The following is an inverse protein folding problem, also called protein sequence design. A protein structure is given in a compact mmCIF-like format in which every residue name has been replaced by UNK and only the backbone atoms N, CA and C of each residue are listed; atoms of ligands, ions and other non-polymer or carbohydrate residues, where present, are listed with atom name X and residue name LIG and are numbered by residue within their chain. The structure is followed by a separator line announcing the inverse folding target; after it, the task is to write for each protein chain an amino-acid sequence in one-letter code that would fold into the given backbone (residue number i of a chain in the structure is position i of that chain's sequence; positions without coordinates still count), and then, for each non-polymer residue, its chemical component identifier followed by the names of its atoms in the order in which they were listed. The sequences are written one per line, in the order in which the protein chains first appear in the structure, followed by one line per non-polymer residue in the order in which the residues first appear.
data_IF_773198115975
#
_entry.id   IF_773198115975
#
_cell.length_a   1.000
_cell.length_b   1.000
_cell.length_c   1.000
_cell.angle_alpha   90.00
_cell.angle_beta   90.00
_cell.angle_gamma   90.00
#
_symmetry.space_group_name_H-M   'P 1'
#
loop_
_entity.id
_entity.type
_entity.pdbx_description
1 polymer ?
#
# COMPACT_ATOMS: atom_id res chain seq x y z
N UNK A 1 -2.44 15.50 33.20
CA UNK A 1 -3.47 14.99 33.24
C UNK A 1 -3.68 13.46 31.83
N UNK A 2 -3.35 12.86 32.60
CA UNK A 2 -3.18 11.22 31.70
C UNK A 2 -4.72 11.51 30.81
N UNK A 3 -4.16 11.72 29.55
CA UNK A 3 -5.78 11.40 28.71
C UNK A 3 -5.66 10.00 29.00
N UNK A 4 -7.36 9.29 28.83
CA UNK A 4 -7.89 8.19 28.99
C UNK A 4 -7.31 7.48 28.10
N UNK A 5 -6.18 6.39 27.32
CA UNK A 5 -5.60 5.93 26.50
C UNK A 5 -6.51 5.63 25.35
N UNK A 6 -8.41 5.11 25.59
CA UNK A 6 -9.11 4.71 24.85
C UNK A 6 -9.34 6.03 23.63
N UNK A 7 -8.39 6.72 23.83
CA UNK A 7 -8.40 7.92 22.77
C UNK A 7 -7.34 8.51 21.53
N UNK A 8 -6.56 7.05 21.53
CA UNK A 8 -5.15 7.33 21.30
C UNK A 8 -4.81 6.36 20.04
N UNK A 9 -4.36 7.14 19.26
CA UNK A 9 -3.73 6.54 17.77
C UNK A 9 -2.11 6.18 17.55
N UNK A 10 -1.90 4.87 17.41
CA UNK A 10 -0.68 4.75 17.07
C UNK A 10 -0.10 4.58 15.80
N UNK A 11 0.41 5.57 15.05
CA UNK A 11 1.41 5.51 13.79
C UNK A 11 2.69 4.29 14.14
N UNK A 12 2.52 3.48 13.45
CA UNK A 12 3.83 2.62 13.25
C UNK A 12 5.00 2.69 11.67
N UNK A 13 5.60 3.48 12.85
CA UNK A 13 7.12 3.48 11.82
C UNK A 13 8.40 3.84 12.39
N UNK A 14 9.40 3.39 11.68
CA UNK A 14 10.79 3.46 11.88
C UNK A 14 10.98 4.75 11.68
N UNK A 15 10.54 5.87 11.57
CA UNK A 15 11.56 7.16 11.10
C UNK A 15 10.45 8.41 11.03
N UNK A 16 10.65 8.91 12.13
CA UNK A 16 9.81 10.29 12.48
C UNK A 16 10.20 11.11 11.16
N UNK A 17 9.95 10.90 10.11
CA UNK A 17 10.05 11.63 8.76
C UNK A 17 9.16 12.67 8.53
N UNK A 18 8.75 12.87 7.37
CA UNK A 18 8.28 14.72 6.95
C UNK A 18 6.75 14.05 7.06
N UNK A 19 6.94 12.75 6.24
CA UNK A 19 5.44 12.07 6.00
C UNK A 19 4.44 11.80 7.86
N UNK A 20 5.73 10.87 8.62
CA UNK A 20 5.11 10.86 10.05
C UNK A 20 4.47 12.45 10.94
N UNK A 21 5.69 12.72 10.53
CA UNK A 21 5.10 14.71 11.62
C UNK A 21 3.44 15.03 10.91
N UNK A 22 3.68 15.17 9.51
CA UNK A 22 2.40 15.65 9.27
C UNK A 22 1.36 14.68 9.48
N UNK A 23 0.99 13.63 9.24
CA UNK A 23 0.48 12.83 9.49
C UNK A 23 -0.19 12.73 11.10
N UNK A 24 0.71 12.85 12.27
CA UNK A 24 0.65 12.90 13.39
C UNK A 24 -0.12 14.47 13.99
N UNK A 25 0.50 15.21 13.66
CA UNK A 25 -0.27 17.07 13.59
C UNK A 25 -1.20 17.03 12.77
N UNK A 26 -1.97 15.81 11.63
CA UNK A 26 -3.14 16.28 11.28
C UNK A 26 -4.26 15.33 11.90
N UNK A 27 -3.92 14.25 12.79
CA UNK A 27 -4.97 13.34 13.77
C UNK A 27 -4.88 14.01 14.87
N UNK A 28 -4.00 14.81 15.11
CA UNK A 28 -3.61 15.68 17.20
C UNK A 28 -4.78 16.86 16.80
N UNK A 29 -4.99 17.22 15.80
CA UNK A 29 -6.16 18.26 15.06
C UNK A 29 -7.69 17.89 15.06
N UNK A 30 -7.52 16.86 14.76
CA UNK A 30 -8.57 16.08 15.15
C UNK A 30 -9.18 15.93 16.66
N UNK A 31 -8.54 16.19 17.52
CA UNK A 31 -8.83 15.70 18.80
C UNK A 31 -8.30 14.41 19.44
N UNK A 32 -7.77 13.81 19.03
CA UNK A 32 -7.37 12.38 19.10
C UNK A 32 -5.68 12.47 19.57
N UNK A 33 -5.59 11.78 20.91
CA UNK A 33 -4.38 11.73 20.84
C UNK A 33 -3.30 10.44 20.56
N UNK A 34 -1.54 11.17 19.64
CA UNK A 34 -0.82 10.09 18.44
C UNK A 34 0.30 9.99 19.11
N UNK A 35 0.48 8.19 19.51
CA UNK A 35 1.78 7.87 19.56
C UNK A 35 2.27 7.30 18.52
N UNK A 36 3.46 7.53 18.49
CA UNK A 36 4.86 6.94 17.63
C UNK A 36 5.53 5.77 18.09
N UNK A 37 5.49 4.40 17.40
CA UNK A 37 6.29 3.14 18.07
C UNK A 37 6.86 2.71 16.43
N UNK A 38 8.17 2.21 16.55
CA UNK A 38 8.24 1.08 15.91
C UNK A 38 7.65 -0.14 16.32
N UNK A 39 7.20 -1.24 14.93
CA UNK A 39 7.18 -2.39 14.95
C UNK A 39 8.24 -3.15 15.89
N UNK A 40 9.09 -2.78 15.62
CA UNK A 40 10.61 -3.55 16.29
C UNK A 40 10.43 -3.57 17.59
N UNK A 41 10.20 -2.63 18.33
CA UNK A 41 9.44 -2.54 20.22
C UNK A 41 8.46 -2.81 20.43
N UNK A 42 7.37 -3.84 19.36
CA UNK A 42 6.64 -4.56 19.81
C UNK A 42 6.88 -5.98 19.95
N UNK A 43 5.92 -6.69 20.43
CA UNK A 43 5.78 -8.36 20.68
C UNK A 43 4.62 -8.80 21.09
N UNK A 44 4.82 -10.17 21.40
CA UNK A 44 3.62 -10.84 22.01
C UNK A 44 4.21 -10.73 23.54
N UNK A 45 3.43 -11.07 24.72
CA UNK A 45 2.95 -11.50 25.80
C UNK A 45 1.82 -12.49 26.04
N UNK A 46 2.07 -13.31 25.48
CA UNK A 46 0.99 -13.91 25.68
C UNK A 46 0.69 -14.75 27.38
N UNK A 47 -0.32 -13.94 27.77
CA UNK A 47 -0.63 -14.40 29.40
C UNK A 47 0.79 -13.47 30.28
N UNK A 48 1.21 -12.36 29.98
CA UNK A 48 1.92 -11.61 30.57
C UNK A 48 1.00 -10.09 30.60
N UNK A 49 0.14 -10.21 29.52
CA UNK A 49 -0.57 -8.83 29.49
C UNK A 49 -2.25 -9.41 29.23
N UNK A 50 -3.17 -8.40 29.69
CA UNK A 50 -4.74 -8.42 29.52
C UNK A 50 -4.93 -9.20 28.07
N UNK A 51 -4.14 -8.36 27.31
CA UNK A 51 -4.62 -8.44 25.28
C UNK A 51 -3.85 -9.18 25.01
N UNK A 52 -2.19 -9.56 25.26
CA UNK A 52 -1.01 -10.96 24.75
C UNK A 52 -0.56 -10.31 24.17
N UNK A 53 0.11 -8.39 24.32
CA UNK A 53 0.77 -8.08 23.49
C UNK A 53 1.41 -7.09 24.32
N UNK A 54 2.90 -6.87 23.80
CA UNK A 54 3.54 -5.98 24.55
C UNK A 54 3.43 -4.88 23.39
N UNK A 55 3.05 -3.38 23.87
CA UNK A 55 3.09 -2.00 23.14
C UNK A 55 3.43 -1.20 24.51
N UNK A 56 4.68 -0.88 23.45
CA UNK A 56 5.35 0.66 24.58
C UNK A 56 4.22 1.82 24.91
N UNK A 57 4.25 2.11 26.18
CA UNK A 57 3.29 3.14 26.81
C UNK A 57 1.82 2.82 26.87
N UNK A 58 1.64 1.16 26.55
CA UNK A 58 0.09 0.83 25.99
C UNK A 58 -0.12 0.21 27.65
N UNK A 59 0.70 -0.67 27.62
CA UNK A 59 0.58 -1.22 29.33
C UNK A 59 -0.66 -2.48 28.69
N UNK A 60 -1.70 -2.67 29.92
CA UNK A 60 -2.75 -3.58 29.48
C UNK A 60 -4.13 -2.71 28.64
N UNK A 61 -4.17 -1.43 28.18
CA UNK A 61 -4.86 -0.64 27.03
C UNK A 61 -4.49 -0.84 25.90
N UNK A 62 -5.06 -0.66 24.98
CA UNK A 62 -5.22 -0.91 23.51
C UNK A 62 -5.00 0.15 23.02
N UNK A 63 -4.44 0.97 21.53
CA UNK A 63 -4.79 2.21 20.97
C UNK A 63 -6.29 1.61 20.30
N UNK A 64 -6.93 2.94 19.81
CA UNK A 64 -8.69 3.25 19.34
C UNK A 64 -7.94 2.50 17.85
N UNK A 65 -6.76 2.99 17.03
CA UNK A 65 -6.46 2.82 16.00
C UNK A 65 -5.09 2.75 15.67
N UNK A 66 -4.61 1.61 14.59
CA UNK A 66 -3.42 1.93 14.11
C UNK A 66 -3.00 2.42 13.04
N UNK A 67 -2.05 3.16 12.47
CA UNK A 67 -1.85 3.72 11.48
C UNK A 67 -0.29 2.71 10.78
N UNK A 68 -0.74 2.21 9.89
CA UNK A 68 0.65 1.47 9.51
C UNK A 68 1.29 2.59 7.87
N UNK A 69 2.78 3.14 8.46
CA UNK A 69 2.96 4.16 7.94
C UNK A 69 4.58 3.54 7.46
N UNK A 70 5.17 2.08 7.72
CA UNK A 70 6.13 1.82 7.78
C UNK A 70 6.50 0.78 8.27
N UNK A 71 7.21 -0.27 7.54
CA UNK A 71 7.41 -1.58 7.92
C UNK A 71 9.00 -1.68 7.84
N UNK A 72 9.59 -1.91 8.91
CA UNK A 72 10.95 -2.23 8.60
C UNK A 72 11.43 -3.20 7.99
N UNK A 73 12.13 -2.84 7.53
CA UNK A 73 13.47 -4.18 6.55
C UNK A 73 13.85 -5.50 7.48
N UNK A 74 13.62 -6.73 7.30
CA UNK A 74 14.44 -7.68 8.02
C UNK A 74 14.10 -9.11 7.54
N UNK A 75 14.57 -9.91 8.65
CA UNK A 75 14.53 -11.40 7.75
C UNK A 75 13.41 -12.09 7.88
N UNK A 76 12.71 -13.16 7.32
CA UNK A 76 11.16 -13.32 6.84
C UNK A 76 10.55 -13.25 7.99
N UNK A 77 11.10 -14.34 10.14
CA UNK A 77 11.17 -14.37 10.90
C UNK A 77 10.30 -12.75 11.74
N UNK A 78 11.46 -11.65 11.07
CA UNK A 78 10.73 -10.44 11.84
C UNK A 78 10.00 -9.94 11.01
N UNK A 79 9.53 -9.95 9.57
CA UNK A 79 8.64 -9.54 8.70
C UNK A 79 7.33 -9.84 9.42
N UNK A 80 7.22 -11.41 9.32
CA UNK A 80 6.01 -12.36 9.51
C UNK A 80 5.67 -12.06 11.23
N UNK A 81 6.56 -11.80 12.29
CA UNK A 81 6.32 -11.42 13.43
C UNK A 81 5.60 -9.80 13.64
N UNK A 82 5.73 -9.05 12.89
CA UNK A 82 5.88 -7.81 12.61
C UNK A 82 3.76 -7.74 12.18
N UNK A 83 3.97 -8.54 11.38
CA UNK A 83 2.51 -8.61 10.15
C UNK A 83 1.74 -9.27 11.46
N UNK A 84 1.85 -10.25 12.12
CA UNK A 84 1.19 -11.12 13.09
C UNK A 84 1.15 -10.18 13.71
N UNK A 85 1.62 -8.79 14.59
CA UNK A 85 1.27 -7.82 15.36
C UNK A 85 0.77 -7.48 15.06
N UNK A 86 0.03 -6.85 13.72
CA UNK A 86 -1.05 -6.11 12.90
C UNK A 86 -2.49 -6.95 12.87
N UNK A 87 -2.06 -8.49 12.44
CA UNK A 87 -3.04 -9.42 12.96
C UNK A 87 -3.82 -9.12 14.09
N UNK A 88 -2.93 -9.52 15.32
CA UNK A 88 -3.47 -9.49 16.31
C UNK A 88 -4.35 -7.93 17.05
N UNK A 89 -3.66 -7.38 16.65
CA UNK A 89 -4.80 -6.09 16.46
C UNK A 89 -5.80 -6.20 16.18
N UNK A 90 -5.53 -5.98 15.17
CA UNK A 90 -7.25 -6.70 13.75
C UNK A 90 -8.37 -7.42 14.85
N UNK A 91 -7.10 -8.55 15.12
CA UNK A 91 -8.15 -9.86 15.91
C UNK A 91 -8.75 -9.41 17.58
N UNK A 92 -7.94 -8.01 18.02
CA UNK A 92 -8.47 -7.18 18.89
C UNK A 92 -9.47 -6.21 18.75
N UNK A 93 -9.51 -6.06 18.01
CA UNK A 93 -10.48 -4.78 17.35
C UNK A 93 -10.17 -3.90 17.52
N UNK A 94 -8.86 -3.32 16.94
CA UNK A 94 -8.30 -2.59 16.97
C UNK A 94 -8.05 -2.18 15.38
N UNK A 95 -9.02 -0.88 14.77
CA UNK A 95 -8.80 -0.67 13.86
C UNK A 95 -7.09 -0.30 12.87
N UNK A 96 -7.44 -1.68 12.04
CA UNK A 96 -5.75 -1.29 11.29
C UNK A 96 -5.49 -0.63 10.19
N UNK A 97 -4.77 0.18 9.87
CA UNK A 97 -5.02 1.48 8.29
C UNK A 97 -2.91 1.29 7.98
N UNK A 98 -2.84 0.61 7.04
CA UNK A 98 -3.62 -1.06 5.96
C UNK A 98 -3.65 -1.63 7.06
N UNK A 99 -4.82 -2.65 7.17
CA UNK A 99 -4.18 -4.15 7.70
C UNK A 99 -3.09 -4.36 7.13
N UNK A 100 -2.79 -5.75 8.30
CA UNK A 100 -1.87 -6.72 7.27
C UNK A 100 -1.84 -7.22 6.09
N UNK A 101 -2.97 -8.16 5.83
CA UNK A 101 -3.56 -8.85 4.82
C UNK A 101 -3.35 -7.40 3.54
N UNK A 102 -4.25 -6.26 3.41
CA UNK A 102 -3.50 -5.46 2.70
C UNK A 102 -2.21 -5.17 2.51
N UNK A 103 -1.29 -4.98 3.33
CA UNK A 103 -0.03 -4.70 3.10
C UNK A 103 0.61 -5.83 2.56
N UNK A 104 0.41 -7.38 2.65
CA UNK A 104 1.15 -8.66 2.42
C UNK A 104 0.66 -8.53 0.83
N UNK A 105 -0.58 -7.96 0.60
CA UNK A 105 -0.88 -8.16 -1.24
C UNK A 105 -0.30 -7.02 -1.59
N UNK A 106 0.14 -5.80 -1.49
CA UNK A 106 0.44 -4.53 -1.83
C UNK A 106 2.28 -5.29 -1.77
N UNK A 107 2.98 -5.53 -1.02
CA UNK A 107 3.87 -5.63 -1.00
C UNK A 107 4.59 -6.79 -1.87
N UNK A 108 3.94 -7.96 -2.43
CA UNK A 108 4.02 -8.95 -3.11
C UNK A 108 3.34 -8.70 -4.28
N UNK A 109 4.02 -8.44 -5.42
CA UNK A 109 4.04 -7.61 -6.31
C UNK A 109 3.12 -8.87 -7.52
N UNK A 110 3.17 -10.38 -7.10
CA UNK A 110 2.25 -11.52 -7.84
C UNK A 110 0.94 -10.90 -7.45
N UNK A 111 0.96 -11.36 -6.20
CA UNK A 111 -0.58 -11.20 -5.38
C UNK A 111 -1.28 -9.91 -5.75
N UNK A 112 -0.53 -8.81 -5.97
CA UNK A 112 -1.06 -7.52 -6.57
C UNK A 112 -1.74 -7.56 -8.13
N UNK A 113 -0.80 -7.80 -9.01
CA UNK A 113 -1.37 -8.14 -9.85
C UNK A 113 -2.57 -9.00 -10.54
N UNK A 114 -2.41 -9.95 -9.28
CA UNK A 114 -3.18 -11.33 -9.88
C UNK A 114 -4.48 -10.47 -8.89
N UNK A 115 -4.99 -9.98 -8.06
CA UNK A 115 -5.93 -8.89 -7.53
C UNK A 115 -6.31 -8.17 -8.48
N UNK A 116 -5.55 -7.38 -9.01
CA UNK A 116 -6.15 -6.39 -9.87
C UNK A 116 -6.70 -7.06 -11.20
N UNK A 117 -5.59 -7.61 -12.00
CA UNK A 117 -6.76 -8.84 -13.12
C UNK A 117 -7.85 -9.66 -12.80
N UNK A 118 -7.96 -10.10 -11.52
CA UNK A 118 -9.22 -11.11 -11.01
C UNK A 118 -10.80 -9.53 -10.89
N UNK A 119 -9.82 -8.15 -10.51
CA UNK A 119 -10.88 -7.23 -10.83
C UNK A 119 -11.43 -7.06 -11.70
N UNK A 120 -11.05 -7.44 -12.86
CA UNK A 120 -11.42 -6.87 -14.18
C UNK A 120 -10.63 -5.99 -14.77
N UNK A 121 -9.85 -5.47 -14.20
CA UNK A 121 -8.79 -4.35 -13.89
C UNK A 121 -7.69 -4.29 -15.45
N UNK A 122 -7.76 -3.56 -16.54
CA UNK A 122 -6.51 -3.60 -16.93
C UNK A 122 -4.60 -3.41 -16.55
N UNK A 123 -3.99 -4.29 -16.65
CA UNK A 123 -3.35 -4.44 -15.81
C UNK A 123 -1.99 -5.30 -17.27
N UNK A 124 -0.86 -4.87 -16.93
CA UNK A 124 0.43 -5.68 -18.23
C UNK A 124 -0.02 -7.09 -17.80
N UNK A 125 0.38 -7.93 -18.73
CA UNK A 125 0.43 -9.28 -18.09
C UNK A 125 1.69 -9.50 -18.09
N UNK A 126 1.53 -10.56 -16.90
CA UNK A 126 2.88 -10.80 -15.77
C UNK A 126 2.56 -11.91 -15.33
N UNK A 127 3.94 -12.80 -15.37
CA UNK A 127 4.24 -14.29 -15.12
C UNK A 127 5.30 -14.31 -13.83
N UNK A 128 5.15 -15.29 -13.19
CA UNK A 128 5.66 -15.44 -11.80
C UNK A 128 5.98 -16.86 -12.01
N UNK A 129 7.16 -16.98 -11.56
CA UNK A 129 7.92 -18.41 -11.04
C UNK A 129 9.39 -18.83 -11.17
N UNK A 130 9.83 -19.75 -10.03
CA UNK A 130 10.79 -20.21 -10.17
C UNK A 130 11.55 -20.73 -10.86
N UNK A 131 10.85 -21.78 -11.65
CA UNK A 131 11.88 -22.59 -13.23
C UNK A 131 12.16 -21.64 -13.92
N UNK A 132 13.80 -21.05 -14.03
CA UNK A 132 13.98 -20.62 -14.73
C UNK A 132 14.29 -20.94 -16.50
N UNK A 133 14.01 -22.30 -17.03
CA UNK A 133 13.40 -22.63 -17.96
C UNK A 133 12.65 -22.44 -18.88
N UNK A 134 11.05 -22.36 -17.82
CA UNK A 134 10.04 -22.09 -18.26
C UNK A 134 9.74 -20.87 -18.27
N UNK A 135 10.54 -19.60 -17.37
CA UNK A 135 10.51 -18.17 -17.19
C UNK A 135 11.49 -17.70 -18.74
N UNK A 136 11.92 -18.66 -18.75
CA UNK A 136 12.83 -18.07 -20.55
C UNK A 136 12.21 -18.24 -21.60
N UNK A 137 11.44 -19.68 -21.86
CA UNK A 137 10.66 -19.82 -22.88
C UNK A 137 9.63 -18.38 -23.18
N UNK A 138 8.72 -17.83 -22.19
CA UNK A 138 8.27 -16.56 -21.65
C UNK A 138 8.84 -15.18 -22.37
N UNK A 139 9.55 -15.42 -22.26
CA UNK A 139 10.93 -14.18 -22.67
C UNK A 139 11.14 -14.30 -24.23
N UNK A 140 11.20 -16.05 -24.60
CA UNK A 140 12.02 -16.20 -26.46
C UNK A 140 10.66 -16.05 -27.16
N UNK A 141 9.46 -16.27 -26.51
CA UNK A 141 8.47 -16.36 -27.63
C UNK A 141 7.23 -14.88 -26.93
N UNK A 142 7.73 -14.22 -26.11
CA UNK A 142 7.75 -12.65 -26.22
C UNK A 142 7.44 -11.76 -27.14
N UNK A 143 5.89 -11.41 -27.85
CA UNK A 143 5.91 -10.45 -29.12
C UNK A 143 6.93 -9.10 -28.97
N UNK A 144 7.14 -8.53 -27.59
CA UNK A 144 8.58 -7.18 -26.74
C UNK A 144 8.99 -7.68 -26.20
N UNK A 145 9.79 -6.24 -25.75
CA UNK A 145 10.37 -6.33 -24.23
C UNK A 145 9.63 -6.81 -23.34
N UNK A 146 10.01 -7.00 -22.42
CA UNK A 146 9.38 -7.69 -20.70
C UNK A 146 10.13 -6.73 -19.87
N UNK A 147 9.58 -6.68 -18.69
CA UNK A 147 10.26 -6.00 -17.26
C UNK A 147 10.59 -6.84 -16.29
N UNK A 148 11.82 -6.93 -16.01
CA UNK A 148 12.00 -8.29 -14.58
C UNK A 148 12.28 -7.10 -13.71
N UNK A 149 11.01 -7.23 -12.28
CA UNK A 149 10.86 -6.80 -11.07
C UNK A 149 11.23 -7.81 -10.36
N UNK A 150 12.01 -6.94 -8.96
CA UNK A 150 12.27 -7.67 -7.49
C UNK A 150 10.72 -8.43 -6.98
N UNK A 151 10.44 -9.11 -7.06
CA UNK A 151 8.80 -9.55 -6.18
C UNK A 151 8.97 -9.14 -5.27
N UNK A 152 9.82 -8.80 -4.06
CA UNK A 152 9.71 -7.80 -2.84
C UNK A 152 10.76 -6.77 -3.50
N UNK A 153 10.15 -5.44 -3.18
CA UNK A 153 10.99 -4.17 -3.96
C UNK A 153 10.37 -2.68 -3.81
N UNK A 154 10.90 -1.51 -3.92
CA UNK A 154 10.34 -0.34 -3.96
C UNK A 154 11.03 0.53 -4.38
N UNK A 155 10.58 1.76 -5.20
CA UNK A 155 11.31 3.16 -5.28
C UNK A 155 12.01 2.50 -6.90
N UNK A 156 11.43 1.76 -7.63
CA UNK A 156 12.38 1.34 -9.02
C UNK A 156 13.76 0.74 -8.80
N UNK A 157 14.11 0.19 -7.22
CA UNK A 157 15.36 -0.69 -7.14
C UNK A 157 14.63 -1.62 -8.46
N UNK A 158 16.27 -2.47 -8.61
CA UNK A 158 16.37 -3.62 -9.45
C UNK A 158 15.41 -4.00 -10.65
N UNK A 159 14.70 -3.07 -10.71
CA UNK A 159 14.03 -3.42 -12.17
C UNK A 159 14.87 -3.20 -13.02
N UNK A 160 14.42 -4.23 -14.57
CA UNK A 160 15.47 -4.41 -15.68
C UNK A 160 14.46 -4.56 -16.66
N UNK A 161 14.99 -3.74 -18.07
CA UNK A 161 13.72 -4.30 -18.96
C UNK A 161 14.70 -4.79 -19.71
N UNK A 162 14.02 -6.16 -19.89
CA UNK A 162 14.67 -7.50 -20.76
C UNK A 162 14.26 -7.14 -22.10
N UNK A 163 15.01 -7.37 -23.30
CA UNK A 163 14.40 -7.17 -24.78
C UNK A 163 14.19 -8.35 -24.73
N UNK A 164 13.17 -8.70 -25.96
CA UNK A 164 12.89 -10.11 -26.03
C UNK A 164 13.88 -10.90 -26.38
N UNK A 165 13.79 -12.20 -26.66
CA UNK A 165 15.10 -13.27 -26.96
C UNK A 165 16.00 -12.67 -25.61
N UNK A 166 16.28 -11.82 -25.06
CA UNK A 166 17.85 -11.87 -23.93
C UNK A 166 17.86 -12.91 -22.89
N UNK A 167 19.14 -13.50 -22.80
CA UNK A 167 18.57 -14.41 -21.68
C UNK A 167 18.50 -13.50 -19.70
N UNK A 168 17.66 -14.50 -19.91
CA UNK A 168 17.64 -14.26 -18.03
C UNK A 168 18.53 -14.21 -16.97
N UNK A 169 18.66 -13.50 -16.13
CA UNK A 169 19.71 -13.61 -14.94
C UNK A 169 19.33 -15.03 -14.51
N UNK A 170 20.81 -15.50 -13.85
CA UNK A 170 20.56 -17.18 -12.78
C UNK A 170 19.86 -16.65 -11.55
N UNK A 171 19.25 -17.19 -11.27
CA UNK A 171 18.04 -17.94 -9.85
C UNK A 171 18.44 -16.82 -8.80
N UNK A 172 19.94 -16.45 -8.27
CA UNK A 172 20.46 -16.36 -6.77
C UNK A 172 20.34 -14.51 -7.49
N UNK A 173 20.71 -14.09 -8.33
CA UNK A 173 20.21 -12.76 -9.01
C UNK A 173 19.04 -12.43 -8.60
N UNK A 174 18.01 -13.03 -8.73
CA UNK A 174 16.56 -12.34 -8.45
C UNK A 174 16.06 -12.97 -7.56
N UNK A 175 16.36 -13.31 -6.28
CA UNK A 175 16.59 -13.63 -4.93
C UNK A 175 15.06 -15.33 -5.74
N UNK A 176 15.66 -16.08 -6.63
CA UNK A 176 14.89 -17.09 -6.99
C UNK A 176 13.67 -17.31 -7.43
N UNK A 177 13.01 -16.15 -7.72
CA UNK A 177 11.71 -16.08 -8.21
C UNK A 177 11.58 -14.85 -9.01
N UNK A 178 11.41 -15.11 -10.32
CA UNK A 178 11.15 -14.49 -11.87
C UNK A 178 9.66 -13.71 -11.65
N UNK A 179 10.03 -12.31 -11.56
CA UNK A 179 8.11 -11.56 -11.88
C UNK A 179 8.87 -10.92 -13.22
N UNK A 180 8.37 -11.47 -14.24
CA UNK A 180 8.35 -10.82 -15.26
C UNK A 180 6.67 -9.98 -15.87
N UNK A 181 7.15 -8.64 -16.54
CA UNK A 181 6.03 -8.25 -16.86
C UNK A 181 5.83 -7.45 -18.41
N UNK A 182 4.94 -7.68 -19.12
CA UNK A 182 5.11 -7.07 -20.76
C UNK A 182 5.37 -5.70 -20.33
N UNK A 183 6.30 -4.92 -20.94
CA UNK A 183 6.79 -3.93 -21.66
C UNK A 183 5.83 -2.68 -22.06
N UNK A 184 4.94 -1.78 -20.81
CA UNK A 184 3.92 -0.69 -21.82
C UNK A 184 4.99 0.07 -22.81
N UNK A 185 4.57 0.48 -23.88
CA UNK A 185 5.15 1.15 -25.10
C UNK A 185 3.73 2.06 -24.61
N UNK A 186 4.45 3.80 -24.38
CA UNK A 186 3.31 4.62 -24.32
C UNK A 186 3.07 5.35 -26.14
N UNK A 187 2.24 6.25 -25.67
CA UNK A 187 1.69 6.85 -27.26
C UNK A 187 2.72 7.39 -27.82
N UNK A 188 3.06 7.66 -28.24
CA UNK A 188 3.95 8.98 -29.16
C UNK A 188 3.63 9.49 -29.61
N UNK A 189 3.03 10.73 -28.44
CA UNK A 189 2.79 11.51 -28.75
C UNK A 189 3.68 13.02 -28.10
N UNK A 190 3.13 14.56 -28.69
CA UNK A 190 4.01 15.13 -28.42
C UNK A 190 5.14 15.37 -26.41
N UNK A 191 5.14 14.49 -25.94
CA UNK A 191 6.19 14.00 -25.12
C UNK A 191 7.07 14.85 -24.93
N UNK A 192 7.21 15.75 -24.30
CA UNK A 192 8.99 16.70 -24.03
C UNK A 192 9.72 15.54 -24.24
N UNK A 193 10.30 16.34 -24.95
CA UNK A 193 11.73 15.85 -25.79
C UNK A 193 12.63 15.60 -24.80
N UNK A 194 12.89 15.98 -23.83
CA UNK A 194 13.76 15.64 -22.40
C UNK A 194 13.18 15.01 -21.49
N UNK A 195 11.75 14.26 -21.60
CA UNK A 195 10.87 13.58 -20.53
C UNK A 195 9.58 12.85 -21.15
N UNK A 196 10.60 12.01 -21.96
CA UNK A 196 9.59 11.13 -22.89
C UNK A 196 8.75 9.93 -22.60
N UNK A 197 9.00 9.71 -21.28
CA UNK A 197 8.48 8.61 -20.38
C UNK A 197 7.72 9.22 -19.27
N UNK A 198 6.36 8.55 -18.80
CA UNK A 198 5.44 9.32 -17.72
C UNK A 198 5.04 7.83 -17.30
N UNK A 199 4.19 8.07 -15.68
CA UNK A 199 3.28 7.64 -15.35
C UNK A 199 2.31 8.32 -14.49
N UNK A 200 1.50 7.41 -13.91
CA UNK A 200 0.29 8.20 -12.97
C UNK A 200 0.47 7.55 -11.47
N UNK A 201 0.35 8.82 -10.77
CA UNK A 201 0.07 8.42 -9.22
C UNK A 201 -0.80 8.77 -8.88
N UNK A 202 -2.16 8.05 -8.44
CA UNK A 202 -3.11 8.46 -7.86
C UNK A 202 -3.52 8.31 -6.45
N UNK A 203 -3.81 8.98 -5.70
CA UNK A 203 -4.14 8.64 -4.31
C UNK A 203 -5.08 8.47 -3.83
N UNK A 204 -5.25 7.65 -2.92
CA UNK A 204 -6.97 7.22 -2.82
C UNK A 204 -6.67 6.73 -1.62
N UNK A 205 -8.02 7.71 -0.93
CA UNK A 205 -8.11 7.29 0.30
C UNK A 205 -9.94 6.78 1.10
N UNK A 206 -10.19 6.18 1.73
CA UNK A 206 -11.31 5.84 1.67
C UNK A 206 -12.29 5.89 0.97
N UNK A 207 -11.90 5.06 -0.19
CA UNK A 207 -12.14 5.18 -1.87
C UNK A 207 -12.60 5.87 -2.34
N UNK A 208 -12.15 6.76 -2.20
CA UNK A 208 -11.89 8.58 -2.97
C UNK A 208 -10.92 8.52 -3.58
N UNK A 209 -10.14 9.20 -4.56
CA UNK A 209 -9.06 10.15 -5.16
C UNK A 209 -8.99 11.41 -4.01
N UNK A 210 -7.77 11.56 -3.85
CA UNK A 210 -7.61 12.65 -2.62
C UNK A 210 -6.67 13.32 -3.78
N UNK A 211 -5.83 12.84 -4.48
CA UNK A 211 -4.84 13.37 -5.20
C UNK A 211 -4.71 12.42 -6.38
N UNK A 212 -3.65 13.17 -7.53
CA UNK A 212 -3.13 12.79 -8.61
C UNK A 212 -1.85 13.53 -9.06
N UNK A 213 -0.47 13.22 -9.30
CA UNK A 213 0.30 13.33 -10.16
C UNK A 213 0.63 12.85 -11.33
N UNK A 214 1.26 13.31 -12.19
CA UNK A 214 1.91 12.74 -13.24
C UNK A 214 3.51 13.00 -13.27
N UNK A 215 4.37 11.47 -13.12
CA UNK A 215 5.77 11.35 -13.35
C UNK A 215 6.17 11.79 -14.46
N UNK A 216 7.43 12.25 -14.45
CA UNK A 216 7.77 12.49 -15.97
C UNK A 216 9.14 12.25 -15.81
N UNK A 217 9.98 11.60 -16.89
CA UNK A 217 11.16 11.15 -16.64
C UNK A 217 11.84 10.61 -17.87
N UNK A 218 13.18 11.25 -18.28
CA UNK A 218 13.90 10.69 -19.40
C UNK A 218 14.45 9.60 -19.61
N UNK A 219 14.35 8.55 -18.49
CA UNK A 219 14.19 7.62 -19.17
C UNK A 219 12.86 6.64 -18.30
N UNK A 220 12.61 5.04 -18.80
CA UNK A 220 11.62 4.98 -18.49
C UNK A 220 11.40 4.39 -17.32
N UNK A 221 12.15 4.57 -16.27
CA UNK A 221 11.80 4.78 -14.41
C UNK A 221 11.10 5.86 -14.36
N UNK A 222 10.16 5.87 -13.67
CA UNK A 222 9.35 7.00 -13.53
C UNK A 222 9.17 7.24 -12.15
N UNK A 223 10.31 6.86 -11.07
CA UNK A 223 10.16 7.26 -10.11
C UNK A 223 10.87 8.42 -9.32
N UNK A 224 10.20 9.48 -8.47
CA UNK A 224 10.26 10.54 -8.10
C UNK A 224 11.87 10.34 -6.83
N UNK A 225 11.96 8.87 -7.02
CA UNK A 225 13.19 8.68 -6.30
C UNK A 225 14.25 8.70 -6.85
N UNK A 226 14.18 8.23 -8.01
CA UNK A 226 14.97 8.31 -9.48
C UNK A 226 15.37 9.77 -10.24
N UNK A 227 14.89 10.57 -9.76
CA UNK A 227 14.80 12.18 -10.35
C UNK A 227 13.94 12.33 -11.76
N UNK A 228 12.53 11.43 -11.13
CA UNK A 228 11.34 12.03 -11.94
C UNK A 228 10.61 13.58 -11.64
N UNK A 229 10.19 13.73 -12.39
CA UNK A 229 9.34 15.39 -12.09
C UNK A 229 7.55 15.28 -11.40
N UNK A 230 7.52 15.42 -10.87
CA UNK A 230 6.02 15.28 -10.48
C UNK A 230 5.33 16.70 -11.19
N UNK A 231 4.09 16.45 -11.87
CA UNK A 231 3.30 17.65 -12.08
C UNK A 231 1.76 17.04 -11.68
N UNK A 232 1.16 18.42 -11.58
CA UNK A 232 -0.16 18.17 -11.34
C UNK A 232 -0.95 16.96 -12.61
N UNK A 233 -1.49 15.85 -11.84
CA UNK A 233 -2.97 15.46 -12.93
C UNK A 233 -4.24 16.16 -13.19
N UNK A 234 -4.28 16.40 -14.27
CA UNK A 234 -5.58 16.51 -14.98
C UNK A 234 -6.92 15.37 -14.28
N UNK A 235 -7.93 15.67 -14.00
CA UNK A 235 -9.03 15.00 -13.42
C UNK A 235 -9.63 14.02 -14.59
N UNK A 236 -9.04 12.83 -14.36
CA UNK A 236 -9.46 11.47 -15.60
C UNK A 236 -10.52 10.55 -14.82
N UNK A 237 -11.49 10.29 -15.29
CA UNK A 237 -12.08 9.76 -15.25
C UNK A 237 -12.09 8.59 -15.07
N UNK A 238 -11.12 7.54 -16.04
CA UNK A 238 -10.77 6.27 -16.00
C UNK A 238 -9.82 6.17 -15.33
N UNK A 239 -8.61 6.82 -15.00
CA UNK A 239 -7.81 6.45 -14.35
C UNK A 239 -8.12 6.96 -12.84
N UNK A 240 -8.78 7.38 -12.42
CA UNK A 240 -9.51 7.04 -11.66
C UNK A 240 -10.19 6.29 -10.76
N UNK A 241 -11.22 5.54 -11.50
CA UNK A 241 -11.97 4.34 -11.20
C UNK A 241 -11.17 3.83 -11.23
N UNK A 242 -10.19 3.20 -12.02
CA UNK A 242 -8.96 1.99 -12.17
C UNK A 242 -7.90 2.43 -10.63
N UNK A 243 -7.49 2.92 -10.14
CA UNK A 243 -6.96 3.49 -8.85
C UNK A 243 -7.95 3.32 -7.66
N UNK A 244 -9.26 3.99 -7.67
CA UNK A 244 -10.24 3.47 -6.68
C UNK A 244 -10.49 1.77 -6.38
N UNK A 245 -10.78 1.23 -7.63
CA UNK A 245 -11.14 0.11 -7.69
C UNK A 245 -9.86 -1.27 -7.46
N UNK A 246 -9.11 -0.52 -7.91
CA UNK A 246 -7.65 -1.15 -7.40
C UNK A 246 -6.89 -1.33 -6.40
N UNK A 247 -7.21 -0.07 -5.58
CA UNK A 247 -6.97 0.52 -4.04
C UNK A 247 -8.09 -1.10 -3.23
N UNK A 248 -9.44 -1.10 -3.73
CA UNK A 248 -10.35 -2.31 -3.05
C UNK A 248 -10.16 -3.36 -3.68
N UNK A 249 -9.30 -3.58 -4.76
CA UNK A 249 -9.05 -5.22 -5.44
C UNK A 249 -8.53 -5.57 -3.98
N UNK A 250 -7.69 -4.85 -3.67
CA UNK A 250 -6.68 -5.29 -2.66
C UNK A 250 -6.91 -5.31 -1.15
N UNK A 251 -7.80 -4.63 -1.00
CA UNK A 251 -8.69 -4.37 0.40
C UNK A 251 -7.80 -3.53 1.35
N UNK A 252 -7.32 -2.12 0.64
CA UNK A 252 -6.40 -0.81 1.39
C UNK A 252 -7.37 0.11 1.32
N UNK A 253 -7.14 0.63 2.71
CA UNK A 253 -7.84 1.67 3.39
C UNK A 253 -7.08 3.08 2.09
N UNK A 254 -6.36 3.07 2.20
CA UNK A 254 -5.57 4.40 1.00
C UNK A 254 -4.09 3.72 0.48
N UNK A 255 -4.20 4.01 -0.62
CA UNK A 255 -2.75 3.34 -1.63
C UNK A 255 -2.78 4.54 -2.12
N UNK A 256 -1.30 4.62 -3.21
CA UNK A 256 -1.17 5.03 -4.28
C UNK A 256 -0.95 4.13 -4.91
N UNK A 257 -1.80 4.37 -6.13
CA UNK A 257 -1.93 3.73 -7.48
C UNK A 257 -0.88 4.17 -8.33
N UNK A 258 0.22 3.07 -9.42
CA UNK A 258 0.62 3.56 -10.40
C UNK A 258 -0.05 3.13 -11.86
N UNK A 259 -0.29 3.85 -12.97
CA UNK A 259 -0.79 3.77 -14.09
C UNK A 259 0.16 4.36 -15.07
N UNK A 260 -0.03 3.72 -15.99
CA UNK A 260 0.65 4.15 -17.11
C UNK A 260 -0.24 3.83 -18.35
N UNK A 261 -0.34 5.29 -19.14
CA UNK A 261 -0.79 4.87 -20.07
C UNK A 261 -0.10 4.04 -21.73
N UNK A 262 -1.17 3.34 -22.55
CA UNK A 262 -0.49 2.52 -23.18
C UNK A 262 -0.80 3.28 -24.62
N UNK A 263 -0.17 2.51 -25.70
CA UNK A 263 -0.14 3.18 -27.10
C UNK A 263 -1.82 3.59 -27.44
N UNK A 264 -2.69 2.78 -26.79
CA UNK A 264 -3.89 3.13 -27.35
C UNK A 264 -4.79 4.19 -26.88
N UNK A 265 -4.22 4.78 -25.56
CA UNK A 265 -4.52 5.77 -24.80
C UNK A 265 -5.38 5.26 -23.53
N UNK A 266 -5.77 3.43 -23.82
CA UNK A 266 -6.31 2.96 -22.18
C UNK A 266 -5.01 2.95 -21.05
N UNK A 267 -5.66 3.38 -20.11
CA UNK A 267 -4.94 2.64 -18.73
C UNK A 267 -4.39 1.88 -18.34
N UNK A 268 -3.58 1.14 -17.52
CA UNK A 268 -3.15 -0.39 -17.38
C UNK A 268 -2.19 0.40 -15.80
N UNK A 269 -3.08 -0.34 -14.87
CA UNK A 269 -2.60 -0.87 -13.50
C UNK A 269 -1.31 -1.28 -13.38
N UNK A 270 -0.52 -0.30 -13.23
CA UNK A 270 0.89 -1.21 -12.43
C UNK A 270 1.63 -1.76 -11.20
N UNK A 271 0.54 -1.20 -10.16
CA UNK A 271 1.42 -1.35 -8.87
C UNK A 271 0.20 -0.22 -7.65
N UNK A 272 0.13 -1.01 -6.96
CA UNK A 272 -0.71 -0.64 -5.75
C UNK A 272 0.27 -0.85 -4.57
N UNK A 273 0.43 0.56 -3.98
CA UNK A 273 1.40 0.39 -2.77
C UNK A 273 0.42 0.99 -1.48
N UNK A 274 0.37 -0.04 -0.22
CA UNK A 274 -0.21 0.06 1.07
C UNK A 274 0.42 1.26 1.62
N UNK A 275 2.15 1.51 1.50
CA UNK A 275 2.39 2.93 2.51
C UNK A 275 2.97 3.77 1.77
N UNK A 276 2.45 4.39 0.58
CA UNK A 276 2.84 5.43 -0.52
C UNK A 276 3.56 6.73 0.43
N UNK A 277 4.46 6.92 -0.63
CA UNK A 277 5.12 8.15 0.43
C UNK A 277 4.52 9.29 -0.76
N UNK A 278 4.06 10.22 0.16
CA UNK A 278 3.29 11.93 -0.58
C UNK A 278 3.97 12.84 -0.78
N UNK A 279 4.94 12.90 -0.22
CA UNK A 279 5.87 14.59 0.13
C UNK A 279 5.80 15.12 -1.53
N UNK A 280 5.77 14.14 -2.82
CA UNK A 280 6.53 14.47 -3.73
C UNK A 280 4.81 14.95 -4.62
N UNK A 281 3.84 14.00 -4.42
CA UNK A 281 2.74 14.31 -4.82
C UNK A 281 2.16 15.71 -3.94
N UNK A 282 2.07 15.73 -2.31
CA UNK A 282 2.08 17.09 -2.24
C UNK A 282 2.33 18.62 -2.64
N UNK A 283 3.59 18.40 -3.22
CA UNK A 283 4.10 19.77 -4.03
C UNK A 283 2.70 19.67 -5.42
N UNK A 284 2.23 19.20 -5.77
CA UNK A 284 1.55 19.74 -6.71
C UNK A 284 0.00 19.39 -6.70
N UNK A 285 -0.25 19.88 -5.31
CA UNK A 285 -1.83 20.01 -4.81
C UNK A 285 -2.22 20.62 -3.75
N UNK A 286 -2.84 21.70 -3.77
CA UNK A 286 -2.93 22.21 -2.47
C UNK A 286 -3.89 21.42 -1.29
N UNK A 287 -4.33 19.96 -1.63
CA UNK A 287 -5.15 19.66 -0.84
C UNK A 287 -4.01 18.83 0.12
N UNK A 288 -4.54 19.29 1.37
CA UNK A 288 -3.89 18.56 2.74
C UNK A 288 -4.31 17.02 2.75
N UNK A 289 -3.18 16.53 1.99
CA UNK A 289 -3.05 15.04 1.94
C UNK A 289 -2.84 14.41 3.60
N UNK A 290 -2.53 15.25 4.44
CA UNK A 290 -2.33 14.36 5.74
C UNK A 290 -3.68 14.35 6.24
N UNK A 291 -4.30 15.66 6.19
CA UNK A 291 -5.42 15.87 6.89
C UNK A 291 -6.61 15.37 6.11
N UNK A 292 -6.72 14.85 4.66
CA UNK A 292 -7.71 13.52 4.16
C UNK A 292 -7.42 12.11 5.20
N UNK A 293 -6.09 12.00 5.40
CA UNK A 293 -5.80 10.84 5.79
C UNK A 293 -6.31 10.78 7.26
N UNK A 294 -6.15 11.25 8.09
CA UNK A 294 -6.41 11.75 9.74
C UNK A 294 -8.07 12.48 9.64
N UNK A 295 -8.95 12.66 8.48
CA UNK A 295 -10.24 12.69 8.34
C UNK A 295 -11.33 11.10 8.60
N UNK A 296 -10.14 10.11 7.42
CA UNK A 296 -10.56 9.06 7.30
C UNK A 296 -10.56 7.86 8.28
N UNK A 297 -9.39 8.42 9.17
CA UNK A 297 -8.95 8.18 10.96
C UNK A 297 -10.40 7.93 11.60
N UNK A 298 -10.59 9.41 11.38
CA UNK A 298 -12.18 9.84 12.15
C UNK A 298 -13.21 9.27 11.87
N UNK A 299 -13.95 8.64 10.49
CA UNK A 299 -14.55 8.23 9.93
C UNK A 299 -14.82 6.81 10.01
N UNK A 300 -13.63 6.10 9.86
CA UNK A 300 -13.65 4.99 10.33
C UNK A 300 -13.89 4.42 12.31
N UNK A 301 -13.28 5.33 12.34
CA UNK A 301 -13.69 5.19 14.12
C UNK A 301 -15.11 5.39 14.73
N UNK A 302 -15.95 6.56 14.04
CA UNK A 302 -17.46 6.95 14.44
C UNK A 302 -17.96 5.78 13.62
N UNK A 303 -17.88 5.16 12.33
CA UNK A 303 -18.40 4.22 11.81
C UNK A 303 -18.50 2.79 12.95
N UNK A 304 -17.69 2.27 13.60
CA UNK A 304 -17.08 1.25 14.56
C UNK A 304 -17.96 1.46 15.74
N UNK A 305 -18.42 2.94 16.54
CA UNK A 305 -19.39 3.40 17.61
C UNK A 305 -20.58 3.03 17.11
N UNK A 306 -21.19 3.46 15.94
CA UNK A 306 -22.72 3.17 15.39
C UNK A 306 -22.80 1.85 15.59
N UNK A 307 -22.18 1.09 15.24
CA UNK A 307 -22.58 -0.70 14.92
C UNK A 307 -22.03 -1.26 16.38
N UNK A 308 -21.40 -1.07 17.32
CA UNK A 308 -21.55 -1.60 18.67
C UNK A 308 -22.73 -1.09 19.31
N UNK A 309 -23.07 -0.09 19.30
CA UNK A 309 -24.17 0.21 19.94
C UNK A 309 -25.67 -0.07 19.17
N UNK A 310 -25.82 -0.68 18.16
CA UNK A 310 -26.92 -1.15 17.98
C UNK A 310 -26.57 -2.60 17.83
N UNK A 311 -25.75 -3.46 18.07
CA UNK A 311 -25.51 -4.59 18.46
C UNK A 311 -25.27 -4.87 19.93
N UNK A 312 -25.36 -4.21 20.91
CA UNK A 312 -25.80 -3.88 22.05
C UNK A 312 -27.53 -3.98 22.41
N UNK A 313 -28.32 -3.77 21.67
CA UNK A 313 -29.60 -3.64 21.79
C UNK A 313 -29.98 -5.12 20.86
N UNK A 314 -29.67 -5.62 20.77
CA UNK A 314 -30.37 -7.70 20.93
C UNK A 314 -30.90 -8.30 22.39
N UNK A 315 -31.78 -8.46 22.24
CA UNK A 315 -31.99 -9.19 23.33
C UNK A 315 -31.45 -10.70 23.69
N UNK A 316 -30.73 -10.79 24.60
CA UNK A 316 -30.24 -12.33 25.59
C UNK A 316 -31.09 -13.34 25.00
N UNK A 317 -30.40 -14.44 24.04
CA UNK A 317 -31.53 -15.07 23.96
C UNK A 317 -31.21 -16.11 25.06
N UNK A 318 -32.15 -16.16 26.54
CA UNK A 318 -32.35 -17.28 27.59
C UNK A 318 -32.07 -18.62 26.93
N UNK A 319 -31.59 -19.16 27.38
CA UNK A 319 -30.59 -20.80 27.40
C UNK A 319 -31.28 -21.48 28.31
N UNK A 320 -32.75 -21.65 28.62
CA UNK A 320 -33.16 -22.52 29.91
C UNK A 320 -32.74 -24.22 29.74
N UNK A 321 -31.85 -24.72 31.08
CA UNK A 321 -31.26 -26.34 30.72
C UNK A 321 -33.09 -26.91 30.53
N UNK A 322 -32.67 -28.07 30.04
CA UNK A 322 -33.67 -29.13 29.69
C UNK A 322 -33.25 -29.88 30.85
N UNK A 323 -34.65 -30.17 31.65
CA UNK A 323 -34.29 -31.16 32.61
C UNK A 323 -34.23 -33.09 32.10
#
# INVERSE_FOLDING_TARGET
MSAARGDTVVIFTEDADWHTRNLKAAIERTGLAVVVLSLNDCGFAIGGTAHGLMLPGFGDTLPVAAFVRLIAKGTTEQITARLGLLHALRELGVKVMNDARAVERCVDKSMTSFLIATAGLPTPRSFVGEDREAMQALVDEAPGDMVLKPLFGAQGKGIRRIPARTALPEPDKVGGVYYLQDFVTQPGGEARADAPYQDWRVFVVGGQVAAAMIRRSPRWITNIHQGAIGEAAPPDAEAFDYAVRATAAVGADYAGVDLIEDARGGFQVLEVNSMPAWKGLQKTTEIDIAGRLARHVVEVLGSTRTTSESAISRPAVSLTPAR
#
